data_IF_688942569978
#
_entry.id   IF_688942569978
#
_cell.length_a   1.000
_cell.length_b   1.000
_cell.length_c   1.000
_cell.angle_alpha   90.00
_cell.angle_beta   90.00
_cell.angle_gamma   90.00
#
_symmetry.space_group_name_H-M   'P 1'
#
loop_
_entity.id
_entity.type
_entity.pdbx_description
1 polymer ?
#
# COMPACT_ATOMS: atom_id res chain seq x y z
N UNK A 1 2.23 8.14 5.89
CA UNK A 1 1.26 9.08 4.30
C UNK A 1 2.16 8.51 2.88
N UNK A 2 1.59 8.56 2.02
CA UNK A 2 2.27 8.72 0.53
C UNK A 2 1.20 9.14 -0.53
N UNK A 3 2.03 10.05 -1.38
CA UNK A 3 0.97 10.50 -2.13
C UNK A 3 1.42 10.33 -3.57
N UNK A 4 0.76 9.55 -4.27
CA UNK A 4 0.58 8.98 -5.82
C UNK A 4 0.39 9.60 -6.89
N UNK A 5 1.06 9.33 -8.09
CA UNK A 5 0.47 10.36 -9.33
C UNK A 5 0.59 9.21 -10.39
N UNK A 6 0.12 8.71 -11.13
CA UNK A 6 0.03 7.52 -12.48
C UNK A 6 -0.87 7.08 -12.43
N UNK A 7 -1.63 6.83 -14.21
CA UNK A 7 -2.45 6.45 -14.58
C UNK A 7 -3.06 4.85 -14.17
N UNK A 8 -2.22 4.01 -13.90
CA UNK A 8 -2.17 2.90 -13.05
C UNK A 8 -1.06 2.00 -12.48
N UNK A 9 -1.45 1.29 -11.31
CA UNK A 9 -0.28 0.25 -11.31
C UNK A 9 1.16 0.57 -10.28
N UNK A 10 0.80 1.34 -9.42
CA UNK A 10 1.31 1.51 -8.43
C UNK A 10 1.73 0.74 -7.22
N UNK A 11 3.10 0.36 -6.77
CA UNK A 11 3.43 -0.81 -5.84
C UNK A 11 4.03 -0.42 -5.17
N UNK A 12 3.59 -0.54 -3.81
CA UNK A 12 4.25 -0.57 -2.46
C UNK A 12 4.64 -1.71 -1.80
N UNK A 13 5.97 -2.24 -1.61
CA UNK A 13 6.04 -3.43 -1.17
C UNK A 13 7.02 -2.83 0.21
N UNK A 14 6.04 -4.25 1.37
CA UNK A 14 6.75 -3.91 2.53
C UNK A 14 7.71 -5.13 2.61
N UNK A 15 9.16 -5.17 3.39
CA UNK A 15 10.08 -5.91 3.66
C UNK A 15 10.60 -6.43 4.83
N UNK A 16 11.28 -7.68 4.96
CA UNK A 16 12.00 -7.66 6.38
C UNK A 16 13.48 -8.14 5.99
N UNK A 17 13.90 -8.14 4.96
CA UNK A 17 15.10 -7.54 4.43
C UNK A 17 15.24 -7.01 2.87
N UNK A 18 16.55 -6.59 2.62
CA UNK A 18 16.68 -5.91 1.07
C UNK A 18 16.25 -6.83 0.34
N UNK A 19 16.27 -8.37 0.23
CA UNK A 19 15.99 -9.37 -0.59
C UNK A 19 14.80 -9.77 -0.98
N UNK A 20 14.17 -9.70 -2.24
CA UNK A 20 12.81 -9.70 -2.78
C UNK A 20 12.10 -10.91 -2.43
N UNK A 21 12.67 -11.99 -1.87
CA UNK A 21 12.06 -12.96 -1.42
C UNK A 21 11.47 -12.77 0.06
N UNK A 22 11.92 -11.49 0.43
CA UNK A 22 11.36 -11.41 2.04
C UNK A 22 9.75 -10.17 1.93
N UNK A 23 9.82 -10.38 1.07
CA UNK A 23 8.48 -9.60 0.78
C UNK A 23 6.99 -10.06 1.90
N UNK A 24 6.19 -8.97 2.51
CA UNK A 24 5.62 -9.57 3.66
C UNK A 24 4.39 -8.85 2.68
N UNK A 25 4.11 -7.60 2.29
CA UNK A 25 2.92 -7.11 2.20
C UNK A 25 3.05 -6.31 0.64
N UNK A 26 2.49 -6.57 -0.27
CA UNK A 26 2.22 -6.01 -1.73
C UNK A 26 0.97 -5.40 -1.67
N UNK A 27 1.32 -3.83 -1.51
CA UNK A 27 -0.02 -3.26 -1.75
C UNK A 27 0.15 -2.61 -3.79
N UNK A 28 -1.22 -3.10 -4.12
CA UNK A 28 -1.17 -2.69 -5.81
C UNK A 28 -1.77 -2.10 -5.57
N UNK A 29 -2.05 -0.44 -5.87
CA UNK A 29 -2.77 0.48 -5.80
C UNK A 29 -3.13 1.50 -7.56
N UNK A 30 -4.30 1.13 -7.48
CA UNK A 30 -4.73 1.50 -9.13
C UNK A 30 -4.19 0.01 -9.94
N UNK A 31 -4.34 -0.67 -9.47
CA UNK A 31 -4.05 -2.35 -10.35
C UNK A 31 -4.93 -2.27 -11.29
N UNK A 32 -4.59 -3.31 -12.35
CA UNK A 32 -5.41 -4.16 -13.04
C UNK A 32 -6.08 -2.82 -14.05
N UNK A 33 -5.18 -1.68 -14.59
CA UNK A 33 -5.62 -0.66 -15.31
C UNK A 33 -6.56 0.31 -14.69
N UNK A 34 -6.04 0.39 -13.40
CA UNK A 34 -6.93 1.02 -12.57
C UNK A 34 -8.20 1.49 -11.68
N UNK A 35 -8.67 -0.09 -11.66
CA UNK A 35 -10.25 -0.62 -11.36
C UNK A 35 -10.18 -1.62 -9.99
N UNK A 36 -8.93 -1.87 -9.44
CA UNK A 36 -9.16 -2.19 -8.14
C UNK A 36 -7.42 -1.67 -6.97
N UNK A 37 -7.42 -1.77 -5.92
CA UNK A 37 -6.23 -1.81 -5.05
C UNK A 37 -6.39 -3.24 -4.39
N UNK A 38 -5.38 -3.67 -4.15
CA UNK A 38 -5.16 -4.60 -3.59
C UNK A 38 -4.34 -4.71 -2.96
N UNK A 39 -4.28 -5.98 -1.62
CA UNK A 39 -3.62 -6.23 -0.67
C UNK A 39 -2.89 -7.64 -0.66
N UNK A 40 -1.65 -8.27 -0.55
CA UNK A 40 -1.08 -8.99 -1.27
C UNK A 40 -0.06 -9.93 -0.28
N UNK A 41 0.44 -10.59 0.21
CA UNK A 41 1.04 -11.27 1.04
C UNK A 41 2.75 -12.08 0.17
N UNK A 42 2.53 -11.91 -1.46
CA UNK A 42 3.73 -12.50 -2.06
C UNK A 42 3.27 -11.66 -3.24
N UNK A 43 4.53 -11.37 -4.20
CA UNK A 43 4.73 -10.36 -5.30
C UNK A 43 4.09 -11.27 -6.77
N UNK A 44 2.84 -10.38 -7.15
CA UNK A 44 2.09 -10.97 -8.06
C UNK A 44 1.36 -12.12 -7.52
N UNK A 45 1.12 -12.43 -6.49
CA UNK A 45 0.22 -13.43 -5.85
C UNK A 45 -0.95 -12.85 -5.87
N UNK A 46 -1.76 -13.93 -5.30
CA UNK A 46 -3.35 -13.63 -4.70
C UNK A 46 -3.82 -12.93 -3.45
N UNK A 47 -4.86 -12.28 -4.43
CA UNK A 47 -5.19 -10.63 -3.71
C UNK A 47 -5.91 -11.81 -2.52
N UNK A 48 -5.54 -11.29 -1.53
CA UNK A 48 -6.12 -11.61 0.06
C UNK A 48 -7.11 -10.38 0.31
N UNK A 49 -6.77 -9.49 0.05
CA UNK A 49 -8.28 -8.02 0.31
C UNK A 49 -8.00 -7.26 -0.82
N UNK A 50 -8.99 -6.95 -1.55
CA UNK A 50 -9.24 -6.02 -2.64
C UNK A 50 -10.47 -4.79 -2.53
N UNK A 51 -10.26 -3.83 -3.47
CA UNK A 51 -11.34 -2.69 -2.67
C UNK A 51 -11.71 -2.49 -4.18
N UNK A 52 -12.75 -2.11 -5.25
CA UNK A 52 -13.21 -1.81 -6.15
C UNK A 52 -13.59 -0.26 -5.96
N UNK A 53 -13.42 0.34 -4.79
CA UNK A 53 -14.07 1.64 -4.45
C UNK A 53 -12.66 2.54 -5.23
N UNK A 54 -13.62 3.69 -6.31
CA UNK A 54 -13.01 5.15 -6.62
C UNK A 54 -12.12 5.47 -6.68
N UNK A 55 -12.21 5.87 -4.62
CA UNK A 55 -11.24 6.83 -3.46
C UNK A 55 -9.49 5.72 -3.87
N UNK A 56 -10.10 4.39 -3.69
CA UNK A 56 -8.36 3.69 -3.64
C UNK A 56 -7.72 3.92 -5.08
N UNK A 57 -8.25 4.40 -6.21
CA UNK A 57 -7.53 4.85 -7.58
C UNK A 57 -6.55 5.77 -7.51
N UNK A 58 -5.49 5.96 -8.39
CA UNK A 58 -4.29 6.77 -8.90
C UNK A 58 -4.56 7.97 -9.80
N UNK A 59 -4.82 8.77 -9.99
CA UNK A 59 -4.77 9.64 -11.18
C UNK A 59 -3.58 10.51 -11.63
N UNK A 60 -3.34 10.56 -13.27
CA UNK A 60 -2.40 10.57 -13.96
C UNK A 60 -1.62 11.63 -13.89
N UNK A 61 -2.78 12.85 -13.19
CA UNK A 61 -2.43 14.70 -13.43
C UNK A 61 -2.56 14.90 -11.84
N UNK A 62 -2.67 14.64 -11.05
CA UNK A 62 -2.86 15.09 -9.73
C UNK A 62 -2.26 13.58 -8.72
N UNK A 63 -1.79 13.92 -7.59
CA UNK A 63 -1.33 13.35 -6.43
C UNK A 63 -3.08 13.32 -5.30
N UNK A 64 -2.80 11.58 -5.73
CA UNK A 64 -3.89 10.91 -4.60
C UNK A 64 -3.33 10.32 -3.11
N UNK A 65 -3.26 11.16 -2.18
CA UNK A 65 -3.03 10.85 -0.54
C UNK A 65 -3.56 9.64 -0.42
N UNK A 66 -2.46 9.03 0.24
CA UNK A 66 -2.71 7.42 0.92
C UNK A 66 -2.55 7.28 2.16
N UNK A 67 -3.19 7.20 3.48
CA UNK A 67 -2.68 6.54 4.46
C UNK A 67 -2.52 4.71 4.59
N UNK A 68 -0.97 4.83 5.19
CA UNK A 68 -0.34 3.85 5.30
C UNK A 68 0.20 3.07 6.10
N UNK A 69 -0.47 2.13 7.36
CA UNK A 69 -0.20 1.57 8.65
C UNK A 69 0.16 0.48 8.44
N UNK A 70 0.96 0.11 9.15
CA UNK A 70 1.22 -1.49 9.43
C UNK A 70 1.85 -1.98 11.01
N UNK A 71 1.27 -2.83 11.70
CA UNK A 71 1.62 -3.84 12.51
C UNK A 71 2.94 -4.80 12.03
N UNK A 72 2.87 -5.35 13.16
CA UNK A 72 3.63 -6.58 13.04
C UNK A 72 2.40 -8.10 12.29
N UNK A 73 1.53 -7.75 11.93
CA UNK A 73 0.87 -8.61 11.19
C UNK A 73 -0.32 -8.43 10.53
N UNK A 74 -0.64 -6.56 10.87
CA UNK A 74 -1.40 -6.18 10.05
C UNK A 74 -0.92 -5.01 8.95
N UNK A 75 -1.73 -4.76 7.79
CA UNK A 75 -1.43 -3.94 6.33
C UNK A 75 -2.78 -3.24 6.80
N UNK A 76 -3.07 -1.54 6.60
CA UNK A 76 -4.12 -0.96 6.82
C UNK A 76 -3.69 0.39 5.34
N UNK A 77 -4.35 0.08 4.51
CA UNK A 77 -4.24 1.14 3.31
C UNK A 77 -6.29 2.17 3.81
N UNK A 78 -5.41 3.29 3.36
CA UNK A 78 -7.01 4.70 3.33
C UNK A 78 -6.60 5.79 2.62
N UNK A 79 -7.41 5.70 1.59
CA UNK A 79 -7.47 6.87 0.80
C UNK A 79 -7.41 8.39 1.76
N UNK A 80 -6.84 9.45 1.11
CA UNK A 80 -7.36 11.08 1.87
C UNK A 80 -5.77 10.79 2.67
N UNK A 81 -6.02 11.55 3.36
CA UNK A 81 -4.76 12.32 4.49
C UNK A 81 -5.45 11.44 6.13
N UNK A 82 -4.48 11.23 6.55
CA UNK A 82 -4.89 10.73 8.36
C UNK A 82 -6.11 10.80 8.94
N UNK A 83 -6.45 12.29 8.69
CA UNK A 83 -7.58 12.92 9.27
C UNK A 83 -8.78 12.05 8.89
N UNK A 84 -8.81 11.93 7.15
CA UNK A 84 -9.88 11.52 6.47
C UNK A 84 -10.62 10.74 6.74
N UNK A 85 -12.03 10.62 7.18
CA UNK A 85 -12.83 9.84 6.73
C UNK A 85 -12.72 9.21 5.60
N UNK A 86 -12.98 7.96 5.28
CA UNK A 86 -12.64 6.77 4.20
C UNK A 86 -12.61 5.64 4.69
N UNK A 87 -12.91 4.88 3.41
CA UNK A 87 -13.07 3.01 3.97
C UNK A 87 -11.50 2.53 4.07
N UNK A 88 -11.44 1.46 4.45
CA UNK A 88 -10.01 0.98 5.23
C UNK A 88 -9.87 -0.38 4.41
N UNK A 89 -8.72 -0.60 3.71
CA UNK A 89 -8.37 -1.86 2.98
C UNK A 89 -7.50 -2.37 3.66
N UNK A 90 -7.59 -3.64 4.47
CA UNK A 90 -6.98 -4.13 5.84
C UNK A 90 -6.55 -5.81 5.06
N UNK A 91 -5.52 -6.55 5.52
CA UNK A 91 -5.56 -7.44 5.72
C UNK A 91 -4.22 -8.09 6.70
N UNK A 92 -4.87 -9.08 8.02
CA UNK A 92 -4.11 -9.59 8.79
C UNK A 92 -3.66 -10.71 8.75
N UNK A 93 -2.08 -11.23 8.38
CA UNK A 93 -1.60 -12.63 8.63
C UNK A 93 -1.96 -13.41 10.00
N UNK A 94 -1.91 -14.41 9.74
CA UNK A 94 -1.48 -15.19 10.79
C UNK A 94 0.21 -15.49 11.21
N UNK A 95 0.75 -15.01 10.61
CA UNK A 95 2.35 -15.15 11.51
C UNK A 95 2.50 -13.29 11.29
N UNK A 96 3.29 -13.15 12.66
CA UNK A 96 3.84 -12.09 13.16
C UNK A 96 5.26 -12.08 11.86
N UNK A 97 5.44 -10.83 11.77
CA UNK A 97 6.75 -10.02 10.62
C UNK A 97 7.62 -9.05 11.42
N UNK A 98 8.70 -8.95 10.38
CA UNK A 98 9.20 -7.47 10.98
C UNK A 98 9.34 -6.54 9.59
N UNK A 99 8.63 -5.47 9.29
CA UNK A 99 8.49 -4.94 8.44
C UNK A 99 9.71 -3.72 8.53
N UNK A 100 11.11 -3.78 7.78
CA UNK A 100 12.22 -3.50 7.85
C UNK A 100 12.29 -1.87 6.66
N UNK A 101 12.03 -2.35 5.70
CA UNK A 101 12.45 -1.83 4.16
C UNK A 101 11.05 -1.82 3.91
N UNK A 102 10.79 -0.88 3.12
CA UNK A 102 9.72 -0.47 1.97
C UNK A 102 10.16 0.01 0.43
N UNK A 103 9.64 -0.31 -0.31
CA UNK A 103 10.16 -0.58 -1.67
C UNK A 103 9.48 0.02 -2.27
N UNK A 104 9.25 1.27 -3.69
CA UNK A 104 8.32 1.53 -4.70
C UNK A 104 8.53 0.90 -5.79
N UNK A 105 7.46 0.09 -6.45
CA UNK A 105 7.81 -0.04 -8.22
C UNK A 105 6.58 0.26 -8.43
N UNK A 106 6.84 0.35 -10.36
CA UNK A 106 5.73 1.11 -11.02
C UNK A 106 5.42 -0.03 -11.87
N UNK A 107 4.09 0.09 -12.12
CA UNK A 107 3.70 -1.08 -13.69
C UNK A 107 4.16 -0.65 -15.13
N UNK A 108 3.87 -1.25 -15.80
CA UNK A 108 4.71 -0.94 -17.53
C UNK A 108 3.58 0.11 -18.06
N UNK A 109 4.33 1.02 -18.85
CA UNK A 109 3.58 2.01 -19.79
C UNK A 109 3.29 3.30 -19.00
N UNK A 110 3.47 3.18 -17.60
CA UNK A 110 2.37 4.18 -17.04
C UNK A 110 3.79 4.14 -15.55
N UNK A 111 4.57 5.32 -15.92
CA UNK A 111 5.71 5.95 -14.74
C UNK A 111 4.67 6.55 -13.36
N UNK A 112 5.13 5.89 -12.40
CA UNK A 112 4.45 6.35 -10.64
C UNK A 112 5.25 7.20 -10.67
N UNK A 113 4.86 8.65 -10.23
CA UNK A 113 5.44 9.35 -8.88
C UNK A 113 5.22 9.69 -7.69
N UNK A 114 5.87 8.71 -6.72
CA UNK A 114 5.46 8.60 -5.40
C UNK A 114 6.46 9.92 -4.69
N UNK A 115 5.69 10.48 -3.43
CA UNK A 115 6.37 11.59 -2.39
C UNK A 115 5.76 10.42 -0.90
N UNK A 116 6.65 10.44 -0.22
CA UNK A 116 6.21 9.94 0.68
C UNK A 116 6.60 10.64 2.26
N UNK A 117 5.84 10.46 3.34
CA UNK A 117 6.35 11.20 4.70
C UNK A 117 6.16 10.10 5.85
N UNK A 118 7.18 9.30 6.31
CA UNK A 118 7.22 8.37 7.22
C UNK A 118 7.66 8.73 8.47
N UNK A 119 6.44 8.86 9.62
CA UNK A 119 6.67 8.35 11.06
C UNK A 119 6.21 7.39 12.04
N UNK A 120 7.35 7.18 12.57
CA UNK A 120 7.22 6.42 13.47
C UNK A 120 6.65 6.55 14.55
N UNK A 121 4.79 5.48 15.07
CA UNK A 121 4.46 6.02 16.20
C UNK A 121 5.02 5.48 16.77
N UNK A 122 5.60 6.02 18.40
CA UNK A 122 6.06 4.96 19.56
C UNK A 122 5.03 5.02 20.65
N UNK A 123 4.07 5.13 20.01
CA UNK A 123 2.79 4.74 20.72
C UNK A 123 2.66 3.15 20.29
N UNK A 124 2.68 2.20 21.41
CA UNK A 124 2.44 0.68 21.05
C UNK A 124 0.89 0.80 20.94
N UNK A 125 0.18 0.90 19.56
CA UNK A 125 -1.32 0.69 19.39
C UNK A 125 -1.34 -0.26 20.15
N UNK A 126 -1.79 -0.99 21.44
CA UNK A 126 -3.22 -1.14 22.00
C UNK A 126 -4.66 -1.40 21.29
N UNK A 127 -5.38 -2.04 21.03
CA UNK A 127 -6.35 -2.16 20.96
C UNK A 127 -7.20 -1.35 21.67
#
# INVERSE_FOLDING_TARGET
>A
MVWIKGCKDAVIGLFESTDVSSLVFELVIGGYGNKKTTLREKFVGVNMAESFDPDFMINPNQYTPFWIKWTSDTVYLRPGNMDSDGPVLQWTRHDTVSVRYMAFRTGYECPVKVMWNLTCSKVDITD
#
